data_IF_264900144534
#
_entry.id   IF_264900144534
#
_cell.length_a   1.000
_cell.length_b   1.000
_cell.length_c   1.000
_cell.angle_alpha   90.00
_cell.angle_beta   90.00
_cell.angle_gamma   90.00
#
_symmetry.space_group_name_H-M   'P 1'
#
loop_
_entity.id
_entity.type
_entity.pdbx_description
1 polymer ?
#
# COMPACT_ATOMS: atom_id res chain seq x y z
N UNK A 1 -13.83 26.31 20.37
CA UNK A 1 -12.84 27.49 20.31
C UNK A 1 -12.59 27.02 18.84
N UNK A 2 -12.92 28.20 18.49
CA UNK A 2 -12.95 28.49 16.87
C UNK A 2 -11.47 28.71 16.71
N UNK A 3 -11.10 28.04 15.56
CA UNK A 3 -9.36 28.37 14.80
C UNK A 3 -9.04 29.86 14.33
N UNK A 4 -8.62 29.96 14.73
CA UNK A 4 -7.29 30.93 14.16
C UNK A 4 -6.64 30.62 12.84
N UNK A 5 -7.31 30.88 11.81
CA UNK A 5 -6.46 30.23 10.38
C UNK A 5 -5.51 31.14 10.40
N UNK A 6 -4.41 30.54 10.48
CA UNK A 6 -2.72 31.41 10.41
C UNK A 6 -2.58 31.73 8.95
N UNK A 7 -2.89 32.83 8.79
CA UNK A 7 -2.48 33.59 7.65
C UNK A 7 -0.55 33.36 7.19
N UNK A 8 -0.48 32.62 6.38
CA UNK A 8 0.92 33.08 6.01
C UNK A 8 1.59 31.46 5.57
N UNK A 9 0.85 30.50 6.35
CA UNK A 9 2.10 28.95 6.31
C UNK A 9 1.37 28.52 4.98
N UNK A 10 1.52 28.12 3.89
CA UNK A 10 0.92 27.39 2.80
C UNK A 10 1.59 26.12 3.81
N UNK A 11 0.62 25.26 4.31
CA UNK A 11 0.36 23.75 4.37
C UNK A 11 1.08 23.37 3.08
N UNK A 12 2.44 22.54 2.96
CA UNK A 12 2.97 21.96 1.81
C UNK A 12 1.89 20.73 1.96
N UNK A 13 1.11 20.59 0.73
CA UNK A 13 0.56 19.43 0.78
C UNK A 13 0.92 18.59 -0.27
N UNK A 14 2.08 19.16 -0.55
CA UNK A 14 3.02 18.02 -1.97
C UNK A 14 3.36 16.84 -1.63
N UNK A 15 3.50 15.45 -1.95
CA UNK A 15 4.05 14.83 -1.78
C UNK A 15 5.57 14.57 -1.39
N UNK A 16 6.26 14.50 -0.15
CA UNK A 16 7.58 13.96 0.21
C UNK A 16 8.24 13.68 -0.90
N UNK A 17 7.84 12.02 -0.97
CA UNK A 17 8.76 11.06 -1.87
C UNK A 17 7.51 10.55 -2.83
N UNK A 18 7.26 10.57 -3.98
CA UNK A 18 6.41 10.06 -4.63
C UNK A 18 6.89 8.57 -5.13
N UNK A 19 8.07 8.22 -5.08
CA UNK A 19 8.60 6.76 -5.34
C UNK A 19 8.26 5.93 -3.91
N UNK A 20 8.23 6.51 -3.10
CA UNK A 20 8.22 5.74 -1.86
C UNK A 20 6.88 5.95 -2.12
N UNK A 21 5.49 6.40 -2.37
CA UNK A 21 4.27 6.62 -2.14
C UNK A 21 3.64 5.35 -3.07
N UNK A 22 4.58 5.05 -4.12
CA UNK A 22 4.71 4.03 -5.24
C UNK A 22 4.83 2.76 -4.68
N UNK A 23 6.08 2.51 -4.15
CA UNK A 23 6.61 1.71 -2.84
C UNK A 23 5.67 1.45 -2.02
N UNK A 24 5.10 2.08 -1.15
CA UNK A 24 4.07 1.49 -0.21
C UNK A 24 2.98 1.23 -0.72
N UNK A 25 2.60 1.56 -2.11
CA UNK A 25 0.95 0.98 -2.71
C UNK A 25 1.69 -0.48 -3.47
N UNK A 26 2.44 -0.43 -3.82
CA UNK A 26 3.04 -2.22 -3.98
C UNK A 26 3.12 -2.92 -3.01
N UNK A 27 3.70 -2.94 -1.90
CA UNK A 27 3.37 -3.79 -0.85
C UNK A 27 2.33 -3.99 -0.22
N UNK A 28 1.51 -2.52 -0.29
CA UNK A 28 -0.27 -2.64 0.21
C UNK A 28 -0.59 -3.49 -0.98
N UNK A 29 -0.46 -3.42 -1.86
CA UNK A 29 -1.14 -4.31 -3.49
C UNK A 29 -1.16 -5.73 -3.20
N UNK A 30 0.70 -5.82 -2.76
CA UNK A 30 1.25 -7.26 -2.50
C UNK A 30 0.92 -8.10 -1.21
N UNK A 31 0.74 -6.96 -0.50
CA UNK A 31 -0.08 -7.39 0.97
C UNK A 31 -1.52 -8.11 0.68
N UNK A 32 -2.22 -6.98 -0.15
CA UNK A 32 -3.37 -7.85 -0.05
C UNK A 32 -4.02 -8.78 -0.62
N UNK A 33 -3.21 -9.41 -1.50
CA UNK A 33 -3.35 -10.85 -1.99
C UNK A 33 -3.77 -11.78 -0.49
N UNK A 34 -2.78 -11.60 0.22
CA UNK A 34 -2.96 -12.00 1.72
C UNK A 34 -3.67 -12.12 2.75
N UNK A 35 -3.93 -10.12 2.72
CA UNK A 35 -5.09 -10.01 3.48
C UNK A 35 -6.57 -10.18 2.67
N UNK A 36 -6.99 -10.93 1.65
CA UNK A 36 -8.16 -10.62 1.45
C UNK A 36 -8.33 -12.29 1.34
N UNK A 37 -7.16 -12.97 0.51
CA UNK A 37 -7.32 -14.47 0.39
C UNK A 37 -7.25 -15.44 1.34
N UNK A 38 -6.48 -14.70 2.70
CA UNK A 38 -6.10 -15.33 3.27
C UNK A 38 -7.09 -15.54 4.45
N UNK A 39 -8.79 -14.33 4.82
CA UNK A 39 -9.37 -14.34 5.40
C UNK A 39 -10.03 -15.81 5.05
N UNK A 40 -9.99 -16.33 3.84
CA UNK A 40 -10.82 -17.38 4.33
C UNK A 40 -10.19 -18.75 4.86
N UNK A 41 -9.16 -18.66 5.60
CA UNK A 41 -8.57 -19.26 6.80
C UNK A 41 -7.90 -20.74 6.23
N UNK A 42 -8.17 -20.95 4.80
CA UNK A 42 -8.05 -22.46 4.33
C UNK A 42 -7.47 -22.18 2.54
N UNK A 43 -6.88 -22.80 1.85
CA UNK A 43 -6.45 -23.27 0.52
C UNK A 43 -7.09 -23.45 -0.12
N UNK A 44 -8.02 -22.68 -0.47
CA UNK A 44 -9.87 -23.25 -1.25
C UNK A 44 -9.88 -22.27 -2.54
N UNK A 45 -11.07 -22.67 -3.20
CA UNK A 45 -11.99 -22.09 -4.09
C UNK A 45 -12.13 -20.12 -3.86
N UNK A 46 -12.73 -19.99 -2.80
CA UNK A 46 -13.16 -18.91 -2.26
C UNK A 46 -11.75 -18.28 -2.12
N UNK A 47 -10.33 -18.93 -1.59
CA UNK A 47 -9.62 -18.01 -0.83
C UNK A 47 -9.25 -17.49 -2.85
N UNK A 48 -8.92 -18.21 -3.70
CA UNK A 48 -8.52 -18.18 -5.38
C UNK A 48 -9.57 -16.88 -5.65
N UNK A 49 -10.78 -16.82 -5.62
CA UNK A 49 -11.53 -16.02 -6.22
C UNK A 49 -12.08 -14.63 -5.20
N UNK A 50 -10.88 -14.31 -3.83
CA UNK A 50 -11.20 -13.06 -2.66
C UNK A 50 -9.54 -13.04 -3.57
N UNK A 51 -8.67 -13.24 -3.75
CA UNK A 51 -7.70 -12.67 -4.51
C UNK A 51 -7.85 -11.90 -5.47
N UNK A 52 -8.30 -12.73 -6.44
CA UNK A 52 -9.12 -12.78 -7.91
C UNK A 52 -9.43 -11.72 -8.17
N UNK A 53 -10.64 -10.98 -7.34
CA UNK A 53 -11.60 -9.98 -7.39
C UNK A 53 -10.68 -9.10 -7.00
N UNK A 54 -9.36 -8.86 -5.59
CA UNK A 54 -9.32 -8.02 -5.05
C UNK A 54 -7.87 -7.29 -6.57
N UNK A 55 -7.63 -8.76 -7.38
CA UNK A 55 -6.51 -7.59 -8.36
C UNK A 55 -7.47 -6.92 -9.52
N UNK A 56 -8.36 -7.87 -9.95
CA UNK A 56 -9.78 -7.20 -10.80
C UNK A 56 -10.26 -5.56 -10.28
N UNK A 57 -10.25 -5.30 -8.76
CA UNK A 57 -10.99 -4.42 -8.34
C UNK A 57 -9.72 -3.50 -8.31
N UNK A 58 -8.41 -3.63 -7.99
CA UNK A 58 -7.26 -2.76 -7.76
C UNK A 58 -7.39 -2.46 -9.39
N UNK A 59 -6.59 -3.17 -10.16
CA UNK A 59 -6.79 -2.15 -11.19
C UNK A 59 -7.88 -1.53 -11.81
N UNK A 60 -8.87 -1.97 -11.95
CA UNK A 60 -10.50 -1.37 -12.29
C UNK A 60 -10.12 0.13 -11.89
N UNK A 61 -10.37 0.01 -10.07
CA UNK A 61 -10.69 1.43 -9.21
C UNK A 61 -9.16 2.53 -9.81
N UNK A 62 -7.86 2.01 -9.82
CA UNK A 62 -6.78 2.54 -10.78
C UNK A 62 -7.15 3.22 -11.80
N UNK A 63 -7.34 2.85 -13.30
CA UNK A 63 -7.87 2.75 -14.22
C UNK A 63 -8.45 3.74 -14.02
N UNK A 64 -10.10 3.48 -13.79
CA UNK A 64 -10.91 4.72 -13.90
C UNK A 64 -10.36 6.37 -12.65
N UNK A 65 -9.65 5.87 -11.67
CA UNK A 65 -9.49 6.90 -10.95
C UNK A 65 -8.38 7.84 -12.06
N UNK A 66 -7.22 7.28 -12.63
CA UNK A 66 -6.86 8.10 -13.64
C UNK A 66 -7.44 8.69 -14.82
N UNK A 67 -8.52 8.12 -15.12
CA UNK A 67 -9.63 8.52 -16.44
C UNK A 67 -10.25 9.54 -15.21
N UNK A 68 -10.40 9.58 -14.33
CA UNK A 68 -11.01 10.61 -13.64
C UNK A 68 -10.25 12.16 -13.42
N UNK A 69 -8.97 11.86 -13.06
CA UNK A 69 -7.92 12.95 -12.72
C UNK A 69 -8.01 13.35 -14.39
N UNK A 70 -7.41 12.75 -15.62
CA UNK A 70 -7.14 13.10 -16.58
C UNK A 70 -7.80 14.36 -17.34
N UNK A 71 -9.25 13.25 -17.16
CA UNK A 71 -10.56 14.29 -17.54
C UNK A 71 -11.14 15.75 -16.68
N UNK A 72 -10.21 15.63 -15.34
CA UNK A 72 -10.83 16.79 -14.60
C UNK A 72 -9.63 18.23 -14.50
N UNK A 73 -8.19 17.13 -14.71
CA UNK A 73 -6.92 18.17 -14.30
C UNK A 73 -6.26 17.97 -15.67
N UNK A 74 -6.52 17.05 -16.71
CA UNK A 74 -5.72 17.29 -17.62
C UNK A 74 -4.63 16.47 -17.94
N UNK A 75 -4.50 16.34 -16.60
CA UNK A 75 -3.23 14.97 -16.73
C UNK A 75 -3.47 14.15 -15.57
N UNK A 76 -2.94 12.94 -15.87
CA UNK A 76 -2.86 11.55 -15.10
C UNK A 76 -1.78 12.41 -13.89
N UNK A 77 -2.14 11.74 -12.50
CA UNK A 77 -0.62 11.57 -11.23
C UNK A 77 -0.31 10.30 -10.91
N UNK A 78 0.83 9.67 -11.07
CA UNK A 78 1.48 8.75 -9.83
C UNK A 78 0.23 8.71 -8.66
N UNK A 79 0.56 9.52 -7.97
CA UNK A 79 0.07 9.41 -6.53
C UNK A 79 -1.37 8.91 -6.52
N UNK A 80 -2.38 10.17 -7.74
CA UNK A 80 -3.80 9.38 -7.71
C UNK A 80 -4.11 8.20 -8.31
N UNK A 81 -3.00 7.72 -9.12
CA UNK A 81 -2.91 5.84 -9.45
C UNK A 81 -2.64 5.27 -8.75
N UNK A 82 -1.83 6.06 -7.39
CA UNK A 82 -2.03 5.14 -6.37
C UNK A 82 -3.36 4.84 -5.52
N UNK A 83 -3.52 6.11 -5.10
CA UNK A 83 -5.04 6.17 -4.18
C UNK A 83 -5.69 5.60 -4.88
N UNK A 84 -6.04 5.35 -6.11
CA UNK A 84 -7.31 5.16 -6.71
C UNK A 84 -7.15 3.14 -6.91
N UNK A 85 -5.78 2.59 -6.98
CA UNK A 85 -5.76 1.28 -6.53
C UNK A 85 -6.27 0.99 -4.92
N UNK A 86 -5.51 1.68 -4.29
CA UNK A 86 -5.94 1.47 -2.77
C UNK A 86 -7.08 1.41 -2.21
N UNK A 87 -8.23 2.31 -2.95
CA UNK A 87 -9.65 2.61 -2.74
C UNK A 87 -10.36 1.73 -3.60
N UNK A 88 -9.85 1.10 -4.73
CA UNK A 88 -10.27 -0.03 -4.94
C UNK A 88 -9.99 -1.45 -3.93
N UNK A 89 -9.31 -1.46 -3.56
CA UNK A 89 -8.44 -2.81 -2.55
C UNK A 89 -9.64 -2.39 -1.14
N UNK A 90 -9.52 -1.51 -0.78
CA UNK A 90 -10.38 -1.23 0.46
C UNK A 90 -11.77 -1.65 -0.18
N UNK A 91 -12.41 -0.96 -0.74
CA UNK A 91 -13.76 -1.19 -1.65
C UNK A 91 -14.10 -2.74 -1.19
N UNK A 92 -13.43 -3.60 -2.12
CA UNK A 92 -13.68 -5.45 -2.28
C UNK A 92 -13.29 -5.84 -1.03
N UNK A 93 -12.69 -5.49 -0.31
CA UNK A 93 -12.57 -6.10 1.15
C UNK A 93 -13.76 -6.75 1.73
N UNK A 94 -14.72 -6.23 2.13
CA UNK A 94 -15.60 -6.75 2.62
C UNK A 94 -16.79 -8.07 2.05
N UNK A 95 -16.11 -7.61 0.47
CA UNK A 95 -17.61 -8.79 -0.65
C UNK A 95 -16.40 -9.24 -1.42
N UNK A 96 -14.98 -9.56 -1.06
CA UNK A 96 -13.67 -10.05 -1.81
C UNK A 96 -14.69 -11.59 -2.21
N UNK A 97 -14.51 -12.58 -0.88
CA UNK A 97 -14.90 -13.99 -1.04
C UNK A 97 -16.53 -14.36 -1.43
N UNK A 98 -17.38 -13.01 -1.78
CA UNK A 98 -18.81 -13.38 -1.50
C UNK A 98 -19.40 -13.33 -3.21
N UNK A 99 -18.54 -12.27 -4.07
CA UNK A 99 -18.78 -11.71 -5.24
C UNK A 99 -18.15 -12.98 -6.42
N UNK A 100 -19.05 -12.51 -7.23
CA UNK A 100 -18.18 -12.60 -9.02
C UNK A 100 -17.87 -11.91 -9.02
N UNK A 101 -16.34 -12.47 -9.99
CA UNK A 101 -15.31 -11.78 -10.81
C UNK A 101 -15.96 -10.42 -11.74
N UNK A 102 -16.77 -10.69 -12.30
CA UNK A 102 -17.81 -9.39 -13.17
C UNK A 102 -18.25 -8.29 -11.87
N UNK A 103 -18.76 -9.07 -10.98
CA UNK A 103 -18.83 -7.98 -10.07
C UNK A 103 -17.95 -7.07 -9.00
N UNK A 104 -16.86 -7.62 -9.08
CA UNK A 104 -15.90 -6.75 -8.42
C UNK A 104 -15.12 -5.80 -9.71
N UNK A 105 -15.10 -6.11 -10.64
CA UNK A 105 -14.97 -4.86 -12.37
C UNK A 105 -15.96 -3.47 -11.28
N UNK A 106 -16.89 -4.06 -11.35
CA UNK A 106 -18.14 -3.02 -11.60
C UNK A 106 -17.75 -2.22 -9.95
N UNK A 107 -17.60 -3.06 -8.61
CA UNK A 107 -17.16 -2.67 -7.81
C UNK A 107 -15.88 -1.37 -7.95
N UNK A 108 -14.99 -2.14 -8.91
CA UNK A 108 -13.63 -1.23 -8.73
C UNK A 108 -14.14 0.14 -8.92
N UNK A 109 -15.30 0.08 -10.45
CA UNK A 109 -15.45 1.70 -11.05
C UNK A 109 -16.63 2.21 -9.98
N UNK A 110 -17.13 1.73 -9.22
CA UNK A 110 -18.07 1.99 -8.68
C UNK A 110 -17.19 2.85 -6.95
N UNK A 111 -15.89 1.91 -6.65
CA UNK A 111 -14.65 2.63 -5.78
C UNK A 111 -14.55 3.76 -6.25
N UNK A 112 -13.79 3.92 -7.15
CA UNK A 112 -12.84 4.91 -7.57
C UNK A 112 -13.84 6.27 -8.02
N UNK A 113 -15.15 6.32 -8.64
CA UNK A 113 -16.18 7.17 -8.56
C UNK A 113 -16.59 7.60 -7.21
N UNK A 114 -17.07 7.22 -6.20
CA UNK A 114 -17.53 7.38 -4.95
C UNK A 114 -16.20 7.55 -3.71
N UNK A 115 -14.95 7.26 -3.97
CA UNK A 115 -14.03 7.63 -3.09
C UNK A 115 -13.14 8.88 -3.49
N UNK A 116 -13.40 8.94 -5.04
CA UNK A 116 -13.08 9.96 -5.50
C UNK A 116 -13.58 11.59 -4.73
N UNK A 117 -14.63 11.09 -5.26
CA UNK A 117 -15.93 12.29 -4.63
C UNK A 117 -15.68 12.78 -3.20
N UNK A 118 -15.43 11.74 -2.46
CA UNK A 118 -15.51 12.05 -0.71
C UNK A 118 -14.43 12.77 -0.68
N UNK A 119 -13.12 11.91 -1.27
CA UNK A 119 -11.73 13.17 -1.43
C UNK A 119 -11.83 14.45 -1.87
N UNK A 120 -12.89 14.80 -2.85
CA UNK A 120 -13.23 16.17 -3.11
C UNK A 120 -13.93 16.61 -1.69
N UNK A 121 -14.75 16.47 -1.50
CA UNK A 121 -16.17 16.76 -0.77
C UNK A 121 -14.96 17.22 0.34
N UNK A 122 -14.20 16.08 1.02
CA UNK A 122 -13.23 16.28 2.57
C UNK A 122 -12.30 17.62 2.10
N UNK A 123 -11.80 17.83 0.97
CA UNK A 123 -11.15 18.95 0.52
C UNK A 123 -11.85 20.21 0.54
N UNK A 124 -12.64 20.35 -0.24
CA UNK A 124 -14.08 21.58 0.09
C UNK A 124 -14.32 21.76 1.03
N UNK A 125 -14.45 20.49 2.10
CA UNK A 125 -14.97 20.47 3.52
C UNK A 125 -13.89 21.45 4.47
N UNK A 126 -12.49 21.32 3.97
CA UNK A 126 -11.24 21.72 4.61
C UNK A 126 -11.35 20.70 5.58
N UNK A 127 -11.24 19.44 5.66
CA UNK A 127 -11.25 18.11 6.51
C UNK A 127 -9.38 18.07 6.70
N UNK A 128 -9.03 18.41 8.03
CA UNK A 128 -7.45 18.01 7.98
C UNK A 128 -7.44 16.23 8.48
N UNK A 129 -7.31 15.86 7.32
CA UNK A 129 -7.01 14.31 7.35
C UNK A 129 -6.12 14.53 5.53
N UNK A 130 -4.79 14.34 6.23
CA UNK A 130 -3.33 14.62 5.52
C UNK A 130 -3.08 13.10 4.75
N UNK A 131 -3.95 11.92 5.02
CA UNK A 131 -3.99 10.58 3.68
C UNK A 131 -4.97 10.44 2.90
N UNK A 132 -6.09 11.21 2.85
CA UNK A 132 -7.54 10.93 2.61
C UNK A 132 -7.66 9.47 3.19
N UNK A 133 -7.48 9.01 4.34
CA UNK A 133 -7.49 7.86 4.86
C UNK A 133 -9.38 8.07 5.30
N UNK A 134 -10.18 9.15 5.67
CA UNK A 134 -11.92 8.97 5.61
C UNK A 134 -12.64 8.51 4.45
N UNK A 135 -11.76 9.47 3.14
CA UNK A 135 -12.45 9.01 1.84
C UNK A 135 -12.56 7.79 1.34
N UNK A 136 -10.59 7.21 1.62
CA UNK A 136 -10.80 5.61 0.75
C UNK A 136 -11.27 4.77 1.65
N UNK A 137 -10.77 4.76 2.87
CA UNK A 137 -10.39 3.98 3.74
C UNK A 137 -12.14 3.45 4.17
N UNK A 138 -12.41 4.53 4.97
CA UNK A 138 -13.67 4.75 5.71
C UNK A 138 -14.82 4.74 4.82
N UNK A 139 -15.05 5.42 3.38
CA UNK A 139 -15.95 5.52 3.11
C UNK A 139 -16.07 4.66 1.52
N UNK A 140 -14.75 3.75 0.86
CA UNK A 140 -14.33 2.76 0.37
C UNK A 140 -15.11 2.02 0.83
N UNK A 141 -14.33 1.42 2.07
CA UNK A 141 -14.78 0.38 3.44
C UNK A 141 -16.44 0.47 3.15
N UNK A 142 -16.82 1.31 3.73
CA UNK A 142 -18.68 1.52 4.11
C UNK A 142 -19.63 1.17 2.53
N UNK A 143 -18.98 1.56 1.88
CA UNK A 143 -19.50 1.19 0.31
C UNK A 143 -19.25 0.05 0.10
N UNK A 144 -18.21 -0.90 0.23
CA UNK A 144 -17.76 -2.21 -0.08
C UNK A 144 -18.62 -3.26 0.73
N UNK A 145 -18.87 -3.12 2.26
CA UNK A 145 -19.82 -3.46 3.05
C UNK A 145 -20.94 -3.69 2.29
N UNK A 146 -21.95 -2.51 1.95
CA UNK A 146 -23.34 -2.42 1.20
C UNK A 146 -23.38 -2.62 0.04
N UNK A 147 -22.34 -2.59 -0.76
CA UNK A 147 -21.92 -3.53 -2.47
C UNK A 147 -22.19 -5.18 -1.82
N UNK A 148 -21.57 -5.76 -0.90
CA UNK A 148 -21.92 -7.19 -0.14
C UNK A 148 -23.25 -7.66 -0.42
N UNK A 149 -24.07 -7.09 0.11
CA UNK A 149 -25.72 -7.29 0.42
C UNK A 149 -26.27 -7.14 -1.05
N UNK A 150 -25.70 -6.28 -1.94
CA UNK A 150 -26.19 -6.12 -3.21
C UNK A 150 -25.56 -7.39 -4.09
N UNK A 151 -24.29 -7.45 -4.11
CA UNK A 151 -23.90 -8.41 -5.00
C UNK A 151 -23.09 -10.42 -4.42
N UNK A 152 -23.55 -10.23 -3.39
CA UNK A 152 -23.15 -11.53 -2.85
C UNK A 152 -23.56 -12.72 -3.38
N UNK A 153 -23.27 -13.48 -3.93
CA UNK A 153 -23.64 -15.01 -4.50
C UNK A 153 -23.15 -16.04 -3.89
N UNK A 154 -24.05 -16.53 -3.37
CA UNK A 154 -24.22 -18.24 -2.63
C UNK A 154 -23.45 -19.08 -3.36
N UNK A 155 -23.44 -19.10 -4.36
CA UNK A 155 -22.95 -20.16 -5.59
C UNK A 155 -21.74 -20.06 -5.50
N UNK A 156 -20.69 -18.88 -4.56
CA UNK A 156 -19.10 -18.31 -4.51
C UNK A 156 -18.84 -18.88 -3.25
N UNK A 157 -20.11 -18.45 -2.48
CA UNK A 157 -19.41 -18.36 -0.96
C UNK A 157 -20.14 -19.33 0.04
N UNK A 158 -21.15 -20.24 -0.69
CA UNK A 158 -22.10 -20.79 0.02
C UNK A 158 -23.29 -20.05 0.88
N UNK A 159 -22.90 -18.92 1.41
CA UNK A 159 -23.48 -18.54 2.53
C UNK A 159 -22.82 -17.12 2.42
N UNK A 160 -23.58 -15.67 2.50
CA UNK A 160 -25.13 -15.56 2.47
C UNK A 160 -25.07 -15.12 0.91
N UNK A 161 -26.56 -15.01 0.35
CA UNK A 161 -26.75 -14.69 -0.82
C UNK A 161 -27.55 -13.59 -0.54
N UNK A 162 -27.57 -12.66 -1.81
CA UNK A 162 -27.32 -11.26 -1.85
C UNK A 162 -29.45 -11.10 -1.96
N UNK A 163 -29.56 -10.35 -0.89
CA UNK A 163 -31.24 -9.97 -0.39
C UNK A 163 -31.50 -8.66 0.36
N UNK A 164 -32.71 -8.20 0.40
CA UNK A 164 -32.54 -6.70 0.98
C UNK A 164 -32.48 -6.84 2.65
N UNK A 165 -32.73 -7.94 3.04
CA UNK A 165 -32.03 -8.61 4.23
C UNK A 165 -30.59 -8.50 4.56
N UNK A 166 -30.20 -8.73 3.92
CA UNK A 166 -28.39 -8.86 3.92
C UNK A 166 -28.19 -7.14 3.55
N UNK A 167 -28.44 -6.73 3.27
CA UNK A 167 -27.99 -5.34 2.69
C UNK A 167 -28.54 -4.40 3.39
N UNK A 168 -30.17 -4.56 4.14
CA UNK A 168 -29.84 -3.61 5.56
C UNK A 168 -29.15 -4.44 6.82
N UNK A 169 -28.58 -5.53 7.02
CA UNK A 169 -27.83 -5.74 7.90
C UNK A 169 -26.19 -5.22 7.50
N UNK A 170 -26.08 -5.32 6.37
CA UNK A 170 -24.94 -4.67 6.28
C UNK A 170 -24.46 -2.92 6.35
N UNK A 171 -25.75 -2.60 6.09
CA UNK A 171 -25.88 -0.79 6.13
C UNK A 171 -25.84 -0.61 7.51
N UNK A 172 -26.73 -1.58 8.84
CA UNK A 172 -26.73 -1.27 9.96
C UNK A 172 -25.52 -1.68 10.84
N UNK A 173 -24.57 -2.53 10.12
CA UNK A 173 -23.65 -2.95 10.81
C UNK A 173 -22.42 -1.45 10.48
N UNK A 174 -22.11 -1.50 9.07
CA UNK A 174 -21.03 -0.74 9.14
C UNK A 174 -21.45 0.92 9.55
N UNK A 175 -22.97 1.04 9.76
CA UNK A 175 -22.99 2.69 10.66
C UNK A 175 -22.89 2.38 11.92
N UNK A 176 -22.98 1.25 12.40
CA UNK A 176 -22.52 1.50 13.56
C UNK A 176 -21.23 1.11 14.61
N UNK A 177 -20.74 0.40 13.45
CA UNK A 177 -19.37 0.05 13.45
C UNK A 177 -18.42 2.18 13.28
N UNK A 178 -19.09 2.67 12.42
CA UNK A 178 -18.59 3.96 12.55
C UNK A 178 -19.00 4.86 13.41
N UNK A 179 -20.38 4.78 13.77
CA UNK A 179 -20.57 5.29 15.13
C UNK A 179 -19.57 5.08 16.65
N UNK A 180 -19.49 3.58 16.70
CA UNK A 180 -18.58 3.35 17.40
C UNK A 180 -16.78 3.97 17.48
N UNK A 181 -16.44 3.54 16.46
CA UNK A 181 -15.57 4.24 15.85
C UNK A 181 -15.49 5.83 16.24
N UNK A 182 -16.00 6.04 15.42
CA UNK A 182 -15.85 7.46 16.15
C UNK A 182 -16.02 8.23 17.36
N UNK A 183 -16.85 7.87 18.09
CA UNK A 183 -16.94 7.97 19.58
C UNK A 183 -16.22 7.50 19.87
N UNK A 184 -15.67 6.12 20.13
CA UNK A 184 -14.23 5.97 21.33
C UNK A 184 -12.75 6.58 20.47
N UNK A 185 -12.95 6.96 19.08
CA UNK A 185 -11.84 7.66 19.22
C UNK A 185 -11.23 9.16 19.91
N UNK A 186 -13.21 9.64 19.68
CA UNK A 186 -12.72 11.21 20.24
C UNK A 186 -12.52 10.94 21.81
N UNK A 187 -13.23 9.93 22.44
CA UNK A 187 -13.34 9.73 24.11
C UNK A 187 -11.79 9.88 23.98
N UNK A 188 -11.57 8.48 23.58
CA UNK A 188 -10.24 7.73 23.70
C UNK A 188 -8.49 9.66 23.17
N UNK A 189 -9.00 9.83 22.19
CA UNK A 189 -8.05 11.05 22.17
C UNK A 189 -8.38 11.75 23.20
N UNK A 190 -9.34 12.70 23.61
CA UNK A 190 -9.83 12.89 24.96
C UNK A 190 -9.12 12.77 26.04
N UNK A 191 -9.20 11.69 26.47
CA UNK A 191 -8.82 11.38 27.17
C UNK A 191 -6.89 11.35 27.85
N UNK A 192 -6.36 11.10 26.63
CA UNK A 192 -4.91 10.94 26.40
C UNK A 192 -4.57 12.31 26.27
N UNK A 193 -5.35 13.38 25.56
CA UNK A 193 -5.56 14.64 25.71
C UNK A 193 -5.37 15.51 26.97
N UNK A 194 -5.87 14.84 28.20
CA UNK A 194 -5.80 15.28 29.47
C UNK A 194 -4.28 14.95 30.37
N UNK A 195 -3.44 14.11 29.74
CA UNK A 195 -1.93 14.14 30.14
C UNK A 195 -1.00 14.26 28.91
N UNK A 196 -1.34 13.91 27.98
CA UNK A 196 -0.31 14.20 27.08
C UNK A 196 -0.73 15.15 25.83
N UNK A 197 0.37 16.09 25.11
CA UNK A 197 -0.35 16.97 23.90
C UNK A 197 -0.34 16.08 22.83
N UNK A 198 -1.02 15.98 21.91
CA UNK A 198 -1.39 14.78 21.12
C UNK A 198 -0.83 16.25 19.56
N UNK A 199 -0.54 17.01 19.63
CA UNK A 199 0.01 17.86 18.39
C UNK A 199 0.98 18.74 18.25
N UNK A 200 2.04 18.61 18.19
CA UNK A 200 3.45 19.45 18.09
C UNK A 200 2.92 20.86 18.04
N UNK A 201 3.86 21.46 18.80
CA UNK A 201 3.68 23.16 18.77
C UNK A 201 3.96 23.33 16.79
N UNK A 202 3.78 25.12 17.08
CA UNK A 202 3.97 25.65 15.62
C UNK A 202 5.57 25.33 14.76
N UNK A 203 6.29 25.15 16.01
CA UNK A 203 7.93 25.55 15.93
C UNK A 203 8.40 24.24 15.77
N UNK A 204 7.79 23.11 16.01
CA UNK A 204 7.78 21.61 16.28
C UNK A 204 7.44 21.02 14.95
N UNK A 205 6.15 21.38 14.45
CA UNK A 205 6.00 21.44 13.23
C UNK A 205 6.61 21.65 12.24
N UNK A 206 7.21 22.63 11.71
CA UNK A 206 8.62 22.96 11.04
C UNK A 206 9.70 22.31 10.55
N UNK A 207 10.03 21.23 11.74
CA UNK A 207 10.84 20.20 12.02
C UNK A 207 10.94 18.97 12.46
N UNK A 208 9.78 18.38 12.51
CA UNK A 208 9.27 17.27 13.75
C UNK A 208 10.50 16.49 13.70
N UNK A 209 11.38 15.61 12.10
CA UNK A 209 12.14 14.91 12.22
C UNK A 209 13.85 15.01 13.46
N UNK A 210 13.69 16.28 13.39
CA UNK A 210 14.83 17.25 14.16
C UNK A 210 14.22 17.28 15.40
N UNK A 211 13.03 17.83 15.86
CA UNK A 211 12.70 18.12 16.97
C UNK A 211 12.04 16.90 18.61
N UNK A 212 11.85 15.81 17.28
CA UNK A 212 11.44 14.35 18.01
C UNK A 212 12.57 13.21 17.67
N UNK A 213 13.26 13.40 16.54
CA UNK A 213 14.24 12.71 16.17
C UNK A 213 15.64 12.60 16.30
N UNK A 214 15.81 14.14 16.50
CA UNK A 214 16.91 14.60 16.48
C UNK A 214 17.96 14.14 14.90
N UNK A 215 17.31 13.85 14.12
CA UNK A 215 17.85 13.01 12.98
C UNK A 215 16.99 14.35 12.10
N UNK A 216 17.70 14.37 10.33
CA UNK A 216 17.10 14.87 9.48
C UNK A 216 17.06 13.69 8.45
N UNK A 217 15.71 13.68 7.54
CA UNK A 217 15.69 12.72 6.79
C UNK A 217 16.38 12.83 5.64
N UNK A 218 16.58 13.84 5.02
CA UNK A 218 17.54 14.58 4.05
C UNK A 218 18.97 15.50 4.32
N UNK A 219 20.07 15.07 4.60
CA UNK A 219 21.39 15.75 4.30
C UNK A 219 21.53 16.92 3.00
N UNK A 220 21.44 18.13 3.21
CA UNK A 220 22.20 19.00 1.86
C UNK A 220 23.55 19.23 2.31
N UNK A 221 24.12 17.99 0.99
CA UNK A 221 25.46 18.51 0.93
C UNK A 221 25.78 19.85 0.00
N UNK A 222 26.41 20.55 0.05
CA UNK A 222 27.00 21.70 -0.51
C UNK A 222 27.47 20.79 -1.55
N UNK A 223 27.19 21.19 -2.81
CA UNK A 223 27.27 20.62 -4.25
C UNK A 223 27.08 19.75 -5.16
N UNK A 224 26.15 19.03 -4.49
CA UNK A 224 25.22 18.25 -5.22
C UNK A 224 23.65 18.83 -5.12
N UNK A 225 23.68 19.95 -6.01
CA UNK A 225 22.11 20.24 -6.35
C UNK A 225 21.45 19.58 -7.50
N UNK A 226 21.12 18.03 -7.01
CA UNK A 226 20.21 17.48 -7.91
C UNK A 226 19.10 17.33 -7.42
N UNK A 227 17.80 18.34 -7.82
CA UNK A 227 16.54 18.62 -7.27
C UNK A 227 16.10 19.15 -6.07
N UNK A 228 16.07 20.59 -6.19
CA UNK A 228 15.48 21.65 -5.17
C UNK A 228 14.38 22.02 -5.81
N UNK A 229 12.94 21.60 -5.82
CA UNK A 229 11.88 22.33 -6.19
C UNK A 229 11.60 22.81 -5.36
N UNK A 230 11.69 24.50 -5.37
CA UNK A 230 10.81 25.41 -4.95
C UNK A 230 11.47 26.04 -3.64
N UNK A 231 11.66 27.20 -3.21
CA UNK A 231 11.64 28.17 -2.44
C UNK A 231 11.88 28.41 -1.44
N UNK A 232 12.89 28.14 -0.56
CA UNK A 232 13.37 28.17 0.52
C UNK A 232 13.62 29.73 1.00
N UNK A 233 12.77 30.67 0.50
CA UNK A 233 13.07 32.74 0.76
C UNK A 233 13.37 32.72 2.57
N UNK A 234 13.92 32.05 3.54
CA UNK A 234 14.45 32.66 4.47
C UNK A 234 16.01 33.43 4.70
N UNK A 235 15.71 34.60 4.69
CA UNK A 235 16.70 34.85 4.43
C UNK A 235 16.95 35.19 6.61
N UNK A 236 18.26 34.65 6.59
CA UNK A 236 19.23 35.23 7.78
C UNK A 236 20.75 34.91 7.17
N UNK A 237 21.13 36.63 6.91
CA UNK A 237 22.04 36.68 7.47
C UNK A 237 23.33 35.64 7.80
N UNK A 238 24.56 35.31 6.54
CA UNK A 238 25.99 36.15 6.52
C UNK A 238 26.71 35.12 7.99
N UNK A 239 27.45 34.21 7.52
CA UNK A 239 28.80 34.68 8.60
C UNK A 239 29.80 33.40 7.45
N UNK A 240 30.18 34.20 6.42
CA UNK A 240 31.55 33.98 5.51
C UNK A 240 32.66 33.71 6.35
N UNK A 241 32.93 32.54 6.64
CA UNK A 241 34.51 32.23 7.13
C UNK A 241 35.07 32.10 6.45
N UNK A 242 35.79 33.59 5.89
CA UNK A 242 37.24 33.31 4.91
C UNK A 242 38.53 32.56 5.46
N UNK A 243 38.69 31.26 5.11
CA UNK A 243 39.73 30.53 5.47
C UNK A 243 40.74 30.46 4.07
N UNK A 244 41.57 30.63 3.49
CA UNK A 244 42.65 31.01 3.32
C UNK A 244 42.98 29.79 2.09
N UNK A 245 43.11 30.66 0.92
CA UNK A 245 44.09 30.51 -0.53
C UNK A 245 45.09 29.07 -0.09
N UNK A 246 45.26 27.73 -0.59
CA UNK A 246 46.24 27.42 -1.77
C UNK A 246 45.70 26.08 -2.10
N UNK A 247 45.40 25.81 -3.47
CA UNK A 247 46.19 24.76 -4.20
C UNK A 247 45.48 24.96 -5.72
N UNK A 248 46.58 25.33 -7.05
CA UNK A 248 46.85 25.10 -7.60
C UNK A 248 46.05 23.81 -8.10
N UNK A 249 45.67 23.83 -9.75
CA UNK A 249 46.02 22.79 -10.97
C UNK A 249 45.78 21.57 -10.54
N UNK A 250 44.42 20.94 -10.39
CA UNK A 250 44.21 19.63 -11.11
C UNK A 250 43.12 19.35 -12.44
N UNK A 251 43.97 19.96 -13.62
CA UNK A 251 42.39 19.81 -14.31
C UNK A 251 43.08 18.08 -14.62
N UNK A 252 42.31 17.07 -14.39
CA UNK A 252 41.84 15.55 -14.96
C UNK A 252 40.99 15.53 -15.76
N UNK A 253 41.30 14.70 -17.14
CA UNK A 253 40.83 14.66 -17.89
C UNK A 253 39.13 13.92 -17.96
N UNK A 254 38.24 14.24 -19.23
CA UNK A 254 37.10 13.45 -18.94
C UNK A 254 36.85 11.85 -18.83
N UNK A 255 35.81 11.31 -18.35
CA UNK A 255 35.54 10.32 -19.01
C UNK A 255 33.96 10.80 -19.03
N UNK A 256 33.56 10.72 -20.40
CA UNK A 256 32.37 10.46 -21.49
C UNK A 256 32.22 9.00 -21.43
N UNK A 257 31.08 9.21 -20.44
CA UNK A 257 30.17 7.49 -20.65
C UNK A 257 29.49 7.88 -21.86
N UNK A 258 29.70 7.44 -22.66
CA UNK A 258 28.91 7.06 -23.73
C UNK A 258 28.86 5.01 -24.30
N UNK A 259 27.64 5.03 -23.68
CA UNK A 259 27.36 3.51 -24.16
C UNK A 259 26.19 3.04 -23.07
N UNK A 260 25.36 3.27 -23.79
CA UNK A 260 24.68 2.20 -24.25
C UNK A 260 24.07 0.61 -23.31
N UNK A 261 22.90 1.07 -23.13
CA UNK A 261 22.57 -0.19 -22.20
C UNK A 261 21.48 -0.69 -23.46
N UNK A 262 21.71 -1.58 -24.30
CA UNK A 262 20.46 -2.77 -25.16
C UNK A 262 20.15 -3.15 -23.68
N UNK A 263 18.81 -3.55 -24.06
CA UNK A 263 18.48 -4.44 -23.38
C UNK A 263 18.15 -5.89 -24.09
N UNK A 264 19.03 -6.61 -23.75
CA UNK A 264 19.12 -7.68 -24.16
C UNK A 264 18.08 -8.62 -23.22
N UNK A 265 16.80 -8.55 -23.71
CA UNK A 265 15.96 -9.84 -23.59
C UNK A 265 17.10 -10.76 -23.59
N UNK A 266 17.42 -11.62 -22.21
CA UNK A 266 18.05 -13.02 -22.36
C UNK A 266 16.73 -14.33 -22.96
N UNK A 267 16.88 -14.06 -23.91
CA UNK A 267 16.05 -15.13 -25.19
C UNK A 267 16.22 -16.33 -24.64
N UNK A 268 16.63 -17.50 -22.85
CA UNK A 268 16.81 -18.54 -22.75
C UNK A 268 16.43 -18.99 -22.11
N UNK A 269 14.73 -18.92 -21.95
CA UNK A 269 13.92 -19.82 -21.22
C UNK A 269 13.37 -20.33 -22.38
N UNK A 270 13.64 -21.56 -23.26
CA UNK A 270 12.67 -22.35 -24.00
C UNK A 270 11.65 -23.11 -23.25
N UNK A 271 10.30 -22.79 -23.33
CA UNK A 271 9.48 -23.69 -22.85
C UNK A 271 9.34 -24.86 -24.19
N UNK A 272 10.22 -25.76 -23.80
CA UNK A 272 9.77 -27.32 -24.74
C UNK A 272 8.41 -28.08 -24.00
N UNK A 273 7.23 -27.78 -24.60
CA UNK A 273 6.54 -29.04 -24.49
C UNK A 273 6.88 -30.41 -24.68
N UNK A 274 7.02 -31.57 -23.99
CA UNK A 274 6.95 -32.95 -24.50
C UNK A 274 6.07 -33.18 -24.89
N UNK A 275 5.98 -33.41 -26.31
CA UNK A 275 4.74 -34.42 -27.06
C UNK A 275 4.30 -35.42 -27.04
N UNK A 276 5.49 -36.05 -26.19
CA UNK A 276 5.45 -37.57 -25.81
C UNK A 276 4.36 -37.96 -25.23
N UNK A 277 4.07 -37.21 -23.59
CA UNK A 277 3.04 -38.28 -22.99
C UNK A 277 1.47 -37.95 -22.95
N UNK A 278 1.04 -39.04 -23.83
CA UNK A 278 -0.46 -38.89 -23.48
C UNK A 278 -0.74 -39.83 -22.46
N UNK A 279 -1.74 -39.22 -21.27
CA UNK A 279 -1.82 -40.25 -21.23
C UNK A 279 -3.29 -39.49 -19.94
N UNK A 280 -4.50 -40.42 -20.04
CA UNK A 280 -5.31 -39.72 -19.58
C UNK A 280 -6.29 -39.48 -18.33
N UNK A 281 -7.20 -38.52 -17.95
CA UNK A 281 -7.95 -38.13 -16.99
C UNK A 281 -6.95 -37.43 -16.20
N UNK A 282 -8.09 -36.76 -15.20
CA UNK A 282 -6.83 -35.13 -14.78
C UNK A 282 -6.52 -35.16 -13.27
N UNK A 283 -5.09 -34.70 -12.87
CA UNK A 283 -4.76 -34.42 -12.27
C UNK A 283 -3.72 -33.51 -12.07
N UNK A 284 -3.62 -32.51 -10.86
CA UNK A 284 -2.44 -31.60 -9.95
C UNK A 284 -1.57 -31.23 -10.71
N UNK A 285 -0.96 -29.82 -10.81
CA UNK A 285 0.34 -29.47 -11.34
C UNK A 285 1.10 -30.16 -9.97
N UNK A 286 1.84 -31.11 -9.70
CA UNK A 286 3.38 -30.78 -8.90
C UNK A 286 4.17 -30.10 -9.32
N UNK A 287 5.09 -29.36 -8.58
CA UNK A 287 5.84 -28.50 -8.77
C UNK A 287 7.12 -29.22 -8.23
N UNK A 288 8.16 -29.74 -8.92
CA UNK A 288 9.24 -30.55 -8.12
C UNK A 288 10.40 -30.17 -8.45
N UNK A 289 11.11 -28.97 -7.61
CA UNK A 289 12.26 -28.38 -7.49
C UNK A 289 13.41 -29.08 -7.74
N UNK A 290 14.15 -29.11 -8.94
CA UNK A 290 15.60 -29.89 -9.21
C UNK A 290 16.58 -29.34 -8.39
N UNK A 291 17.18 -30.38 -7.27
CA UNK A 291 18.42 -29.84 -5.94
C UNK A 291 20.09 -30.17 -7.07
N UNK A 292 20.21 -29.67 -8.25
CA UNK A 292 21.02 -29.53 -8.98
C UNK A 292 22.21 -28.68 -9.64
N UNK A 293 21.70 -27.54 -8.68
CA UNK A 293 22.22 -26.58 -8.84
C UNK A 293 23.00 -25.35 -8.16
N UNK A 294 23.43 -26.04 -7.08
CA UNK A 294 24.23 -25.05 -6.11
C UNK A 294 25.65 -24.30 -6.43
N UNK A 295 25.68 -23.25 -6.19
CA UNK A 295 26.99 -22.65 -5.80
C UNK A 295 28.01 -23.47 -5.23
N UNK A 296 29.53 -23.00 -5.24
CA UNK A 296 30.06 -23.31 -4.42
C UNK A 296 30.35 -22.30 -3.04
N UNK A 297 30.36 -23.27 -1.98
CA UNK A 297 30.79 -22.71 -0.66
C UNK A 297 32.07 -22.95 -0.59
N UNK A 298 32.79 -21.97 0.66
CA UNK A 298 34.39 -22.13 0.63
C UNK A 298 34.71 -23.07 1.93
N UNK A 299 35.34 -24.41 1.80
CA UNK A 299 35.93 -25.46 2.93
C UNK A 299 36.58 -24.64 4.10
N UNK A 300 36.03 -25.36 4.94
CA UNK A 300 36.90 -25.13 5.89
C UNK A 300 36.43 -26.34 7.39
N UNK A 301 37.32 -27.03 7.82
CA UNK A 301 36.59 -28.00 8.97
C UNK A 301 38.17 -28.52 9.62
N UNK A 302 37.74 -29.17 10.35
CA UNK A 302 36.96 -29.61 11.30
C UNK A 302 37.55 -29.28 13.36
N UNK A 303 36.50 -29.77 13.46
CA UNK A 303 36.92 -30.04 15.20
C UNK A 303 35.02 -30.51 15.63
N UNK A 304 35.48 -31.68 16.73
CA UNK A 304 34.69 -32.30 17.06
C UNK A 304 33.98 -31.98 18.47
N UNK A 305 32.89 -32.29 18.34
CA UNK A 305 32.56 -32.19 19.93
C UNK A 305 31.24 -32.48 20.27
N UNK A 306 30.36 -34.02 21.34
CA UNK A 306 29.51 -34.43 21.43
C UNK A 306 28.94 -33.43 22.57
N UNK A 307 26.96 -33.45 22.31
CA UNK A 307 26.41 -34.36 22.83
C UNK A 307 24.60 -33.61 22.95
N UNK A 308 23.91 -35.12 23.22
CA UNK A 308 22.53 -35.29 23.51
C UNK A 308 21.60 -33.72 23.96
N UNK A 309 20.60 -34.57 22.77
CA UNK A 309 19.31 -35.17 23.42
C UNK A 309 18.12 -34.25 22.37
N UNK A 310 17.24 -35.29 21.73
CA UNK A 310 16.20 -34.81 21.29
C UNK A 310 15.22 -35.46 22.79
N UNK A 311 14.21 -34.39 22.24
CA UNK A 311 12.93 -34.77 22.50
C UNK A 311 11.77 -34.11 21.74
N UNK A 312 11.34 -35.76 20.65
CA UNK A 312 9.70 -35.06 20.36
C UNK A 312 8.77 -35.32 21.07
N UNK A 313 7.94 -34.78 20.86
CA UNK A 313 6.18 -34.32 21.45
C UNK A 313 5.79 -34.38 19.97
N UNK A 314 4.95 -35.16 19.34
CA UNK A 314 3.48 -35.28 19.07
C UNK A 314 2.36 -34.90 19.81
N UNK A 315 1.59 -34.12 19.28
CA UNK A 315 0.24 -33.98 19.92
C UNK A 315 -0.56 -34.67 19.22
N UNK A 316 -1.62 -35.63 19.25
CA UNK A 316 -2.50 -36.56 18.60
C UNK A 316 -3.81 -35.43 18.79
N UNK A 317 -4.61 -35.05 18.32
CA UNK A 317 -5.75 -34.73 18.44
C UNK A 317 -6.95 -35.36 17.71
N UNK A 318 -8.11 -36.79 18.78
CA UNK A 318 -8.70 -37.19 18.72
C UNK A 318 -10.37 -36.61 18.53
N UNK A 319 -10.80 -37.18 17.86
CA UNK A 319 -12.21 -36.24 17.58
C UNK A 319 -12.91 -37.69 18.08
N UNK A 320 -13.95 -36.89 19.45
CA UNK A 320 -15.08 -37.85 19.57
C UNK A 320 -16.42 -36.74 19.87
N UNK A 321 -17.09 -37.30 18.96
CA UNK A 321 -19.26 -36.99 19.37
C UNK A 321 -19.55 -35.53 19.84
#
# INVERSE_FOLDING_TARGET
GSREKIEGAKVDSQPHNIPFVALGTALLWFGWFGFNGGSALASTGSAAIAAVNSEITASTALTVWVAIEWLRNGKPSLVGLCIGAVAGLATITPCAGFVRPWAAFVIGILASVFCYGCCMLKNHAGWDDALDVWGVHGMGGALGSVLTGVFADSTISGSPARSGLLFGKQLAATSLAALYSYVVSIVLLRLIGLFLRLKPTKEEMANIDKSFHNELAYTVTPGNSFYQGNNFSGTNTGQLFHLGNNFSGAVIPGNSFSQGTNFSADSDMSWVADPGKRSPEPTTIDWVADPGKRSPEPTTQPSKEKDKSARHVQIEIHSAS
#
